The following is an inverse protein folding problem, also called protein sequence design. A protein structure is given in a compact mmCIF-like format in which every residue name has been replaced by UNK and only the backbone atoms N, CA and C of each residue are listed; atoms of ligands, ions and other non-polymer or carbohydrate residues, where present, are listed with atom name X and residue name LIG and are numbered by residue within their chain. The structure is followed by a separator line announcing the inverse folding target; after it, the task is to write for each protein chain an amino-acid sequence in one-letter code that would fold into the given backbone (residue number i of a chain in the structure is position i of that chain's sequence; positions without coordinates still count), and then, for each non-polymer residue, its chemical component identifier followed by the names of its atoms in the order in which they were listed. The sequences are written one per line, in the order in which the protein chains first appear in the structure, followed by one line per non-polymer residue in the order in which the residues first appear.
data_IF_156558097064
#
_entry.id   IF_156558097064
#
_cell.length_a   1.000
_cell.length_b   1.000
_cell.length_c   1.000
_cell.angle_alpha   90.00
_cell.angle_beta   90.00
_cell.angle_gamma   90.00
#
_symmetry.space_group_name_H-M   'P 1'
#
loop_
_entity.id
_entity.type
_entity.pdbx_description
1 polymer ?
#
# COMPACT_ATOMS: atom_id res chain seq x y z
N UNK A 1 -1.86 -9.26 -9.05
CA UNK A 1 -2.14 -8.88 -10.05
C UNK A 1 -2.10 -10.32 -10.62
N UNK A 2 -2.85 -10.95 -11.67
CA UNK A 2 -2.88 -12.53 -11.66
C UNK A 2 -3.05 -12.53 -13.10
N UNK A 3 -1.64 -12.93 -13.99
CA UNK A 3 -1.33 -13.32 -15.27
C UNK A 3 -1.35 -14.76 -15.54
N UNK A 4 -2.20 -14.91 -16.88
CA UNK A 4 -2.15 -16.49 -17.36
C UNK A 4 -1.50 -16.42 -18.25
N UNK A 5 -0.79 -15.29 -19.01
CA UNK A 5 -0.48 -15.56 -20.31
C UNK A 5 -1.15 -14.76 -21.15
N UNK A 6 -2.58 -14.69 -21.03
CA UNK A 6 -3.48 -14.60 -22.34
C UNK A 6 -4.41 -13.24 -21.55
N UNK A 7 -4.60 -13.34 -20.01
CA UNK A 7 -5.84 -12.58 -19.37
C UNK A 7 -4.99 -12.25 -18.16
N UNK A 8 -4.95 -10.79 -18.00
CA UNK A 8 -4.26 -10.18 -17.05
C UNK A 8 -4.99 -9.56 -15.97
N UNK A 9 -5.56 -9.64 -14.81
CA UNK A 9 -6.28 -9.65 -13.51
C UNK A 9 -5.69 -8.56 -13.01
N UNK A 10 -6.59 -7.84 -12.72
CA UNK A 10 -5.99 -6.52 -11.73
C UNK A 10 -6.81 -6.54 -10.35
N UNK A 11 -6.22 -6.46 -9.21
CA UNK A 11 -7.29 -6.31 -8.14
C UNK A 11 -6.92 -4.78 -7.61
N UNK A 12 -7.63 -3.79 -7.02
CA UNK A 12 -7.85 -2.72 -6.79
C UNK A 12 -8.89 -2.32 -6.15
N UNK A 13 -8.25 -1.23 -5.01
CA UNK A 13 -9.71 -0.67 -4.62
C UNK A 13 -10.88 -0.11 -5.43
N UNK A 14 -11.79 -0.73 -4.82
CA UNK A 14 -13.28 -0.70 -5.76
C UNK A 14 -13.65 1.05 -6.62
N UNK A 15 -12.54 2.30 -5.60
CA UNK A 15 -13.00 3.65 -5.32
C UNK A 15 -11.69 4.21 -7.03
N UNK A 16 -11.20 3.62 -7.50
CA UNK A 16 -10.28 3.53 -8.25
C UNK A 16 -10.74 2.89 -10.04
N UNK A 17 -11.43 2.18 -9.77
CA UNK A 17 -11.97 0.94 -10.90
C UNK A 17 -12.61 1.71 -12.62
N UNK A 18 -13.54 2.96 -11.74
CA UNK A 18 -13.84 3.60 -13.30
C UNK A 18 -12.39 4.27 -13.96
N UNK A 19 -11.90 5.20 -13.08
CA UNK A 19 -11.13 5.94 -13.59
C UNK A 19 -9.57 4.95 -14.47
N UNK A 20 -9.45 4.09 -14.05
CA UNK A 20 -8.50 3.21 -14.49
C UNK A 20 -9.10 2.40 -15.87
N UNK A 21 -9.87 1.97 -15.91
CA UNK A 21 -11.17 1.35 -16.87
C UNK A 21 -10.86 2.32 -18.23
N UNK A 22 -11.36 3.72 -17.66
CA UNK A 22 -11.33 4.80 -18.37
C UNK A 22 -9.94 5.21 -19.16
N UNK A 23 -9.20 5.26 -18.21
CA UNK A 23 -7.52 5.19 -18.77
C UNK A 23 -6.77 4.11 -19.63
N UNK A 24 -7.56 3.18 -19.50
CA UNK A 24 -7.15 1.86 -20.34
C UNK A 24 -7.48 1.25 -21.49
N UNK A 25 -8.49 2.41 -21.75
CA UNK A 25 -9.60 1.95 -23.04
C UNK A 25 -8.97 3.22 -23.93
N UNK A 26 -8.46 4.57 -22.84
CA UNK A 26 -8.11 5.71 -23.52
C UNK A 26 -6.91 4.91 -24.71
N UNK A 27 -6.07 4.21 -24.26
CA UNK A 27 -4.77 3.61 -23.80
C UNK A 27 -4.84 2.54 -25.70
N UNK A 28 -5.69 1.79 -25.86
CA UNK A 28 -5.90 0.90 -26.91
C UNK A 28 -6.07 1.13 -28.00
N UNK A 29 -5.42 2.37 -28.77
CA UNK A 29 -5.65 2.32 -29.77
C UNK A 29 -4.93 1.54 -31.23
N UNK A 30 -3.94 1.01 -30.87
CA UNK A 30 -3.89 -0.44 -31.85
C UNK A 30 -3.52 -1.78 -30.98
N UNK A 31 -4.09 -1.94 -29.82
CA UNK A 31 -4.23 -3.11 -29.43
C UNK A 31 -4.88 -4.03 -29.13
N UNK A 32 -4.92 -5.18 -29.59
CA UNK A 32 -6.05 -6.06 -29.77
C UNK A 32 -6.40 -6.53 -28.68
N UNK A 33 -6.71 -5.74 -27.41
CA UNK A 33 -7.19 -6.09 -25.86
C UNK A 33 -8.47 -6.08 -25.10
N UNK A 34 -8.77 -6.85 -24.57
CA UNK A 34 -10.39 -6.05 -24.02
C UNK A 34 -9.99 -5.63 -22.92
N UNK A 35 -10.42 -4.65 -22.08
CA UNK A 35 -10.87 -3.79 -20.59
C UNK A 35 -11.96 -4.30 -20.32
N UNK A 36 -12.45 -5.13 -19.10
CA UNK A 36 -13.49 -5.47 -18.26
C UNK A 36 -13.93 -5.48 -16.66
N UNK A 37 -14.59 -5.01 -16.20
CA UNK A 37 -14.61 -5.37 -15.03
C UNK A 37 -15.08 -6.60 -14.79
N UNK A 38 -14.72 -7.33 -13.68
CA UNK A 38 -15.29 -8.55 -13.62
C UNK A 38 -15.27 -9.20 -12.42
N UNK A 39 -15.67 -8.10 -11.32
CA UNK A 39 -15.56 -7.71 -10.19
C UNK A 39 -16.77 -9.10 -9.42
N UNK A 40 -17.57 -8.85 -10.06
CA UNK A 40 -19.20 -9.64 -10.00
C UNK A 40 -18.59 -10.98 -10.44
N UNK A 41 -17.58 -11.24 -10.92
CA UNK A 41 -17.54 -12.81 -11.72
C UNK A 41 -16.71 -13.32 -10.64
N UNK A 42 -15.80 -13.03 -9.94
CA UNK A 42 -14.54 -12.92 -9.34
C UNK A 42 -14.79 -12.56 -7.95
N UNK A 43 -13.77 -13.48 -7.15
CA UNK A 43 -13.59 -12.64 -5.58
C UNK A 43 -12.13 -12.71 -5.46
N UNK A 44 -11.10 -12.29 -4.67
CA UNK A 44 -10.32 -12.35 -4.20
C UNK A 44 -10.10 -12.76 -2.77
N UNK A 45 -9.77 -13.51 -2.45
CA UNK A 45 -9.36 -14.34 -0.96
C UNK A 45 -7.50 -14.28 -0.40
N UNK A 46 -7.29 -13.95 0.34
CA UNK A 46 -5.84 -13.83 0.75
C UNK A 46 -6.30 -15.77 1.43
N UNK A 47 -5.06 -16.27 0.44
CA UNK A 47 -4.79 -17.99 1.11
C UNK A 47 -3.97 -17.92 2.59
N UNK A 48 -4.62 -19.29 3.21
CA UNK A 48 -3.80 -19.27 3.92
C UNK A 48 -2.46 -19.84 3.86
N UNK A 49 -1.55 -19.64 4.63
CA UNK A 49 0.47 -20.01 4.54
C UNK A 49 1.17 -18.10 4.72
N UNK A 50 2.16 -18.61 4.37
CA UNK A 50 3.42 -17.45 4.78
C UNK A 50 3.16 -16.02 3.95
N UNK A 51 3.27 -15.10 4.83
CA UNK A 51 3.27 -13.75 3.60
C UNK A 51 4.14 -13.91 2.90
N UNK A 52 3.70 -13.52 1.41
CA UNK A 52 5.29 -13.01 0.46
C UNK A 52 5.50 -11.80 0.50
N UNK A 53 5.86 -11.35 -0.03
CA UNK A 53 6.54 -9.68 -0.96
C UNK A 53 5.11 -8.71 -0.90
N UNK A 54 4.31 -8.91 -1.53
CA UNK A 54 2.99 -8.08 -1.85
C UNK A 54 2.20 -8.68 -0.96
N UNK A 55 1.87 -9.52 0.20
CA UNK A 55 0.98 -9.84 1.05
C UNK A 55 0.28 -10.60 0.85
N UNK A 56 0.03 -11.30 0.04
CA UNK A 56 -0.21 -12.59 -0.58
C UNK A 56 0.16 -14.11 0.37
N UNK A 57 0.22 -15.25 -0.25
CA UNK A 57 -0.64 -15.65 -1.79
C UNK A 57 -2.10 -14.99 -1.65
N UNK A 58 -2.47 -14.25 -2.39
CA UNK A 58 -3.90 -14.47 -3.13
C UNK A 58 -3.89 -15.80 -3.57
N UNK A 59 -5.81 -16.02 -3.99
CA UNK A 59 -6.29 -16.54 -4.45
C UNK A 59 -7.28 -15.47 -5.38
N UNK A 60 -7.67 -15.56 -6.35
CA UNK A 60 -8.66 -15.70 -7.56
C UNK A 60 -9.90 -16.31 -7.71
N UNK A 61 -10.85 -16.33 -7.05
CA UNK A 61 -11.62 -17.49 -7.34
C UNK A 61 -12.84 -16.84 -7.78
N UNK A 62 -13.70 -17.72 -8.61
CA UNK A 62 -15.16 -17.75 -9.62
C UNK A 62 -15.98 -17.59 -8.25
N UNK A 63 -17.18 -16.74 -8.28
CA UNK A 63 -17.66 -16.52 -7.29
C UNK A 63 -18.55 -17.60 -7.23
N UNK A 64 -18.96 -18.44 -7.89
CA UNK A 64 -19.73 -19.72 -8.33
C UNK A 64 -19.25 -20.41 -7.10
N UNK A 65 -18.06 -20.40 -7.48
CA UNK A 65 -16.54 -21.28 -6.33
C UNK A 65 -16.54 -21.03 -4.88
N UNK A 66 -17.18 -19.90 -4.83
CA UNK A 66 -16.07 -19.03 -3.29
C UNK A 66 -16.79 -19.68 -2.20
N UNK A 67 -18.26 -20.13 -2.09
CA UNK A 67 -18.50 -20.92 -0.95
C UNK A 67 -17.80 -22.14 -0.77
N UNK A 68 -17.79 -23.23 -1.77
CA UNK A 68 -16.97 -23.97 -1.48
C UNK A 68 -15.84 -24.22 -1.31
N UNK A 69 -15.00 -23.06 -1.64
CA UNK A 69 -13.46 -22.78 -1.53
C UNK A 69 -12.88 -21.94 0.18
N UNK A 70 -13.77 -21.65 0.62
CA UNK A 70 -14.19 -20.89 1.79
C UNK A 70 -14.34 -22.19 3.16
N UNK A 71 -15.31 -22.72 2.24
CA UNK A 71 -15.47 -24.08 3.43
C UNK A 71 -13.77 -25.50 3.21
N UNK A 72 -13.52 -25.44 2.02
CA UNK A 72 -12.63 -26.12 2.16
C UNK A 72 -11.41 -25.84 2.84
N UNK A 73 -10.73 -24.20 2.83
CA UNK A 73 -10.18 -23.56 3.56
C UNK A 73 -10.23 -23.87 5.55
N UNK A 74 -11.40 -24.01 5.40
CA UNK A 74 -11.96 -23.62 6.75
C UNK A 74 -11.89 -24.96 7.73
N UNK A 75 -11.73 -25.80 6.55
CA UNK A 75 -11.66 -27.25 7.39
C UNK A 75 -10.24 -27.06 8.03
N UNK A 76 -9.42 -26.78 8.05
CA UNK A 76 -8.21 -27.00 8.27
C UNK A 76 -7.52 -25.61 8.63
N UNK A 77 -8.02 -24.23 8.86
CA UNK A 77 -7.75 -22.73 9.30
C UNK A 77 -8.65 -22.07 9.36
N UNK A 78 -8.06 -21.27 10.57
CA UNK A 78 -8.81 -20.05 10.87
C UNK A 78 -8.98 -18.98 10.48
N UNK A 79 -10.24 -18.65 10.19
CA UNK A 79 -10.53 -17.10 9.37
C UNK A 79 -10.00 -16.34 9.89
N UNK A 80 -9.27 -15.30 9.56
CA UNK A 80 -9.25 -13.61 10.24
C UNK A 80 -10.22 -12.87 9.25
N UNK A 81 -10.11 -11.42 10.35
CA UNK A 81 -10.60 -10.57 9.52
C UNK A 81 -9.69 -9.14 8.82
N UNK A 82 -10.53 -8.60 8.36
CA UNK A 82 -9.79 -7.41 7.56
C UNK A 82 -8.85 -6.84 8.44
N UNK A 83 -9.31 -6.43 9.72
CA UNK A 83 -8.44 -5.31 10.48
C UNK A 83 -7.23 -5.93 10.81
N UNK A 84 -7.43 -7.85 11.21
CA UNK A 84 -5.67 -8.01 11.13
C UNK A 84 -4.95 -8.19 9.89
N UNK A 85 -5.56 -8.30 8.91
CA UNK A 85 -4.58 -7.98 7.47
C UNK A 85 -4.41 -6.74 6.92
N UNK A 86 -4.73 -5.88 7.83
CA UNK A 86 -4.40 -4.38 7.71
C UNK A 86 -3.24 -4.19 8.23
N UNK A 87 -3.45 -4.70 9.69
CA UNK A 87 -2.36 -4.66 10.17
C UNK A 87 -1.06 -5.38 10.26
N UNK A 88 -1.07 -6.41 9.59
CA UNK A 88 0.16 -6.77 8.99
C UNK A 88 0.25 -5.89 8.26
N UNK A 89 -0.36 -5.48 6.97
CA UNK A 89 0.30 -4.78 5.97
C UNK A 89 0.89 -3.63 6.39
N UNK A 90 0.08 -2.81 7.51
CA UNK A 90 0.95 -1.57 8.25
C UNK A 90 1.97 -1.96 8.53
N UNK A 91 2.10 -2.85 9.86
CA UNK A 91 3.72 -3.71 10.12
C UNK A 91 4.41 -3.82 9.26
N UNK A 92 4.26 -4.30 7.75
CA UNK A 92 5.35 -4.68 6.76
C UNK A 92 5.61 -3.53 6.16
N UNK A 93 5.48 -2.05 6.28
CA UNK A 93 5.39 -1.25 5.59
C UNK A 93 5.07 -1.35 3.98
N UNK A 94 3.56 -1.82 3.96
CA UNK A 94 3.18 -2.21 2.81
C UNK A 94 2.33 -0.86 2.12
N UNK A 95 2.22 -0.27 1.10
CA UNK A 95 1.92 1.37 0.82
C UNK A 95 0.04 0.53 0.18
N UNK A 96 -0.69 1.17 0.65
CA UNK A 96 -1.70 1.26 -0.05
C UNK A 96 -2.08 2.39 -0.74
N UNK A 97 -2.20 2.76 -2.13
CA UNK A 97 -2.73 3.55 -3.67
C UNK A 97 -3.92 4.49 -2.62
N UNK A 98 -3.56 5.52 -2.47
CA UNK A 98 -5.05 6.13 -2.11
C UNK A 98 -5.04 6.76 -0.65
N UNK A 99 -4.56 5.53 -0.04
CA UNK A 99 -4.24 5.74 1.52
C UNK A 99 -3.09 6.16 2.50
N UNK A 100 -1.79 5.76 1.85
CA UNK A 100 -0.58 5.29 2.04
C UNK A 100 -0.39 6.76 1.39
N UNK A 101 -0.63 7.29 0.42
CA UNK A 101 0.14 8.35 -0.95
C UNK A 101 -1.01 9.31 -1.48
N UNK A 102 -0.06 10.52 -1.52
CA UNK A 102 -0.88 11.62 -2.56
C UNK A 102 -0.61 11.91 -3.81
N UNK A 103 -1.45 12.93 -4.38
CA UNK A 103 -0.92 13.39 -6.08
C UNK A 103 0.28 13.37 -6.18
N UNK A 104 0.91 13.91 -5.37
CA UNK A 104 2.78 14.19 -5.39
C UNK A 104 3.86 12.75 -4.91
N UNK A 105 3.55 12.07 -4.87
CA UNK A 105 3.46 10.21 -4.04
C UNK A 105 4.53 9.92 -4.88
N UNK A 106 5.70 9.63 -5.30
CA UNK A 106 6.82 8.68 -6.39
C UNK A 106 7.20 7.74 -5.45
N UNK A 107 7.24 6.49 -6.47
CA UNK A 107 7.71 4.96 -6.07
C UNK A 107 9.41 5.21 -5.23
N UNK A 108 10.00 6.42 -5.37
CA UNK A 108 10.82 6.47 -4.34
C UNK A 108 10.80 6.96 -3.21
N UNK A 109 9.67 7.18 -2.74
CA UNK A 109 8.89 7.46 -1.36
C UNK A 109 9.10 6.51 -0.38
N UNK A 110 7.83 5.41 -1.06
CA UNK A 110 7.18 5.23 -1.03
C UNK A 110 7.68 2.87 -0.47
N UNK A 111 8.77 2.70 -0.53
CA UNK A 111 9.89 1.56 -0.16
C UNK A 111 9.51 0.67 -1.60
N UNK A 112 8.86 1.39 -2.79
CA UNK A 112 8.51 0.72 -4.03
C UNK A 112 10.14 0.22 -4.84
N UNK A 113 11.01 0.89 -4.69
CA UNK A 113 12.44 0.49 -5.48
C UNK A 113 12.90 -0.61 -5.39
N UNK A 114 13.61 -1.62 -6.40
CA UNK A 114 13.74 -3.35 -6.24
C UNK A 114 12.53 -4.33 -5.66
N UNK A 115 10.99 -3.84 -5.85
CA UNK A 115 10.74 -4.40 -5.34
C UNK A 115 9.28 -4.75 -6.89
N UNK A 116 8.61 -3.02 -6.90
CA UNK A 116 7.53 -2.60 -7.77
C UNK A 116 7.28 -2.09 -9.25
N UNK A 117 8.92 -1.52 -8.56
CA UNK A 117 9.87 -0.39 -9.70
C UNK A 117 11.15 -1.88 -10.36
N UNK A 118 10.76 -1.95 -11.78
CA UNK A 118 11.93 -2.38 -12.58
C UNK A 118 12.68 -1.32 -13.48
N UNK A 119 14.10 -1.11 -12.87
CA UNK A 119 14.94 0.01 -13.85
C UNK A 119 15.67 -0.14 -14.71
N UNK A 120 15.65 -1.55 -15.09
CA UNK A 120 16.23 -2.06 -16.61
C UNK A 120 15.06 -2.62 -17.28
N UNK A 121 13.72 -1.89 -17.13
CA UNK A 121 12.85 -2.87 -18.14
C UNK A 121 12.25 -1.56 -19.00
N UNK A 122 11.83 -1.88 -20.55
CA UNK A 122 11.34 -1.05 -21.49
C UNK A 122 10.37 0.25 -20.45
N UNK A 123 10.59 1.14 -21.85
CA UNK A 123 10.00 2.14 -21.67
C UNK A 123 8.34 2.37 -20.70
N UNK A 124 8.55 2.76 -19.38
CA UNK A 124 6.90 2.98 -19.12
C UNK A 124 7.11 4.02 -17.93
N UNK A 125 5.28 4.49 -18.15
CA UNK A 125 4.66 6.34 -18.09
C UNK A 125 5.19 6.31 -16.85
N UNK A 126 5.74 7.61 -16.37
CA UNK A 126 6.49 8.48 -15.42
C UNK A 126 7.84 7.54 -15.18
N UNK A 127 8.92 6.92 -15.77
CA UNK A 127 9.95 6.18 -15.36
C UNK A 127 11.16 7.34 -15.32
N UNK A 128 11.15 8.65 -16.55
CA UNK A 128 11.79 9.70 -16.16
C UNK A 128 11.96 10.21 -14.61
N UNK A 129 10.96 10.82 -13.84
CA UNK A 129 10.82 11.56 -12.49
C UNK A 129 11.36 10.06 -11.59
N UNK A 130 11.12 8.82 -11.78
CA UNK A 130 12.04 7.72 -11.31
C UNK A 130 13.37 7.55 -11.07
N UNK A 131 14.15 7.39 -12.90
CA UNK A 131 15.08 7.30 -12.87
C UNK A 131 16.01 8.29 -12.74
N UNK A 132 15.53 9.77 -12.88
CA UNK A 132 16.14 10.64 -12.27
C UNK A 132 16.04 11.13 -10.86
N UNK A 133 15.29 10.72 -9.86
CA UNK A 133 15.48 10.32 -8.45
C UNK A 133 16.37 9.57 -8.34
N UNK A 134 16.06 8.37 -8.53
CA UNK A 134 17.04 7.13 -8.23
C UNK A 134 19.04 7.16 -8.69
N UNK A 135 19.23 8.00 -9.99
CA UNK A 135 20.41 8.49 -10.24
C UNK A 135 21.29 9.46 -9.82
N UNK A 136 20.33 10.79 -9.63
CA UNK A 136 20.66 11.96 -9.32
C UNK A 136 20.54 12.55 -8.12
N UNK A 137 20.12 12.19 -6.92
CA UNK A 137 19.44 12.50 -5.55
C UNK A 137 18.57 11.87 -4.68
N UNK A 138 17.40 12.44 -3.88
CA UNK A 138 17.09 11.68 -3.08
C UNK A 138 15.72 12.24 -3.17
N UNK A 139 15.07 11.56 -2.94
CA UNK A 139 13.26 11.70 -2.57
C UNK A 139 13.10 12.75 -1.46
N UNK A 140 12.05 13.96 -2.00
CA UNK A 140 11.51 15.15 -0.74
C UNK A 140 11.23 14.42 0.38
N UNK A 141 10.68 13.47 -0.17
CA UNK A 141 9.92 12.60 1.56
C UNK A 141 10.12 11.55 1.40
N UNK A 142 9.77 10.62 2.54
CA UNK A 142 9.46 8.93 3.43
C UNK A 142 8.98 8.62 3.32
N UNK A 143 8.70 7.33 3.29
CA UNK A 143 7.88 6.89 3.85
C UNK A 143 8.49 6.23 5.56
N UNK A 144 7.28 6.21 6.44
CA UNK A 144 7.59 5.48 7.91
C UNK A 144 7.03 4.82 8.20
N UNK A 145 6.90 3.86 9.62
CA UNK A 145 6.17 3.26 9.87
C UNK A 145 6.10 4.47 11.74
N UNK A 146 4.76 5.23 12.08
CA UNK A 146 4.80 5.72 13.25
C UNK A 146 4.91 5.13 14.57
N UNK A 147 5.19 4.65 15.86
CA UNK A 147 4.30 3.88 16.68
C UNK A 147 3.97 5.04 17.45
N UNK A 148 2.62 4.80 17.69
CA UNK A 148 1.77 5.72 17.72
C UNK A 148 1.47 5.40 19.80
N UNK A 149 1.50 6.47 20.31
CA UNK A 149 1.33 6.23 22.12
C UNK A 149 -0.37 5.97 22.02
N UNK A 150 -0.53 4.59 22.32
CA UNK A 150 -1.44 3.97 22.70
C UNK A 150 -2.26 4.38 24.05
N UNK A 151 -1.80 5.63 24.71
CA UNK A 151 -2.51 5.82 26.19
C UNK A 151 -3.83 6.65 25.54
N UNK A 152 -3.75 6.97 24.48
CA UNK A 152 -5.19 7.90 23.57
C UNK A 152 -6.49 7.02 23.18
N UNK A 153 -6.85 7.30 23.67
CA UNK A 153 -8.37 6.41 23.05
C UNK A 153 -8.89 6.93 21.40
N UNK A 154 -8.67 8.40 21.20
CA UNK A 154 -8.46 8.37 19.70
C UNK A 154 -7.24 8.10 18.44
N UNK A 155 -7.66 7.56 17.56
CA UNK A 155 -6.93 7.05 16.24
C UNK A 155 -6.95 8.38 15.56
N UNK A 156 -5.73 8.85 14.67
CA UNK A 156 -5.93 9.63 14.09
C UNK A 156 -6.77 9.66 12.69
N UNK A 157 -7.21 10.26 11.76
CA UNK A 157 -7.54 9.90 10.37
C UNK A 157 -7.02 9.86 9.48
N UNK A 158 -6.97 9.20 8.57
CA UNK A 158 -6.36 9.13 7.30
C UNK A 158 -6.13 10.72 6.72
N UNK A 159 -4.68 11.02 6.19
CA UNK A 159 -4.55 12.52 6.14
C UNK A 159 -3.83 13.47 7.01
N UNK A 160 -4.13 13.06 8.46
CA UNK A 160 -4.15 13.75 9.37
C UNK A 160 -2.68 14.17 9.38
N UNK A 161 -2.25 15.82 9.92
CA UNK A 161 -0.90 16.28 9.68
C UNK A 161 0.05 15.81 10.86
N UNK A 162 0.99 15.47 10.51
CA UNK A 162 1.97 15.07 11.14
C UNK A 162 3.11 16.00 10.80
N UNK A 163 3.36 16.50 12.72
CA UNK A 163 3.88 17.50 12.82
C UNK A 163 5.25 17.03 13.81
N UNK A 164 6.54 18.03 13.67
CA UNK A 164 7.52 17.72 14.34
C UNK A 164 7.81 19.28 15.02
N UNK A 165 7.80 19.62 16.09
CA UNK A 165 7.78 21.18 17.29
C UNK A 165 6.88 21.54 16.31
N UNK A 166 5.73 21.47 16.33
CA UNK A 166 4.45 21.97 16.10
C UNK A 166 4.53 22.55 13.99
N UNK A 167 5.40 22.15 13.72
CA UNK A 167 5.40 22.35 12.19
C UNK A 167 5.21 21.19 11.66
N UNK A 168 4.70 20.93 10.62
CA UNK A 168 3.70 20.18 9.25
C UNK A 168 5.15 19.32 8.73
N UNK A 169 5.35 18.06 8.69
CA UNK A 169 6.62 17.75 8.13
C UNK A 169 5.61 16.48 7.01
N UNK A 170 4.29 16.10 7.32
CA UNK A 170 4.13 14.75 6.63
C UNK A 170 2.47 14.87 6.64
N UNK A 171 2.13 13.68 6.76
CA UNK A 171 0.60 13.13 6.96
C UNK A 171 0.61 11.82 7.06
N UNK A 172 -0.37 11.41 8.07
CA UNK A 172 -0.86 9.78 8.17
C UNK A 172 -1.17 9.31 7.14
N UNK A 173 -0.78 8.14 6.92
CA UNK A 173 -1.79 7.19 5.67
C UNK A 173 -2.55 6.41 6.69
N UNK A 174 -2.38 5.20 6.48
CA UNK A 174 -3.20 4.35 7.42
C UNK A 174 -2.83 3.90 8.60
N UNK A 175 -3.98 4.00 9.35
CA UNK A 175 -3.92 3.68 10.87
C UNK A 175 -3.95 2.05 11.30
N UNK A 176 -3.07 1.13 12.15
CA UNK A 176 -3.68 0.06 12.48
C UNK A 176 -3.42 -0.19 13.76
N UNK A 177 -4.91 -1.19 14.54
CA UNK A 177 -3.97 -1.96 15.73
C UNK A 177 -3.47 -3.43 15.51
N UNK A 178 -2.13 -3.39 15.90
CA UNK A 178 -1.08 -4.42 15.45
C UNK A 178 -1.17 -5.08 16.81
N UNK A 179 -1.31 -6.39 17.04
CA UNK A 179 -1.05 -7.70 18.21
C UNK A 179 -0.03 -7.38 19.04
N UNK A 180 0.88 -7.03 18.61
CA UNK A 180 2.26 -6.82 19.45
C UNK A 180 3.03 -5.56 19.17
N UNK A 181 2.55 -4.80 18.36
CA UNK A 181 3.23 -3.21 18.15
C UNK A 181 2.67 -1.98 18.29
N UNK A 182 0.97 -2.57 18.82
CA UNK A 182 0.07 -1.47 19.42
C UNK A 182 0.10 -0.86 18.32
N UNK A 183 -0.72 0.57 18.22
CA UNK A 183 -1.15 1.52 17.49
C UNK A 183 0.36 2.10 16.44
N UNK A 184 -0.49 1.56 15.83
CA UNK A 184 0.92 2.14 14.30
C UNK A 184 0.26 2.26 13.25
N UNK A 185 1.03 3.17 12.54
CA UNK A 185 0.28 4.02 11.14
C UNK A 185 1.72 4.25 9.82
N UNK A 186 1.18 3.77 8.61
CA UNK A 186 2.23 4.42 7.80
C UNK A 186 2.35 5.88 7.53
N UNK A 187 3.38 6.94 7.35
CA UNK A 187 3.18 7.84 7.06
C UNK A 187 4.18 8.91 6.30
N UNK A 188 3.83 9.32 5.31
CA UNK A 188 5.09 10.25 4.49
C UNK A 188 5.39 11.26 4.90
N UNK A 189 6.42 11.25 5.29
CA UNK A 189 7.43 12.83 5.80
C UNK A 189 8.26 13.46 4.98
N UNK A 190 8.88 14.75 5.28
CA UNK A 190 9.63 15.83 4.55
C UNK A 190 10.68 14.37 4.80
N UNK A 191 11.73 14.12 3.93
CA UNK A 191 13.20 13.04 3.88
C UNK A 191 14.27 13.80 5.12
N UNK A 192 14.41 14.95 5.16
CA UNK A 192 15.16 15.44 6.50
C UNK A 192 14.32 15.51 8.29
N UNK A 193 13.38 14.96 8.42
CA UNK A 193 12.68 15.12 9.35
C UNK A 193 13.78 13.71 10.27
N UNK A 194 14.35 14.89 11.53
CA UNK A 194 15.66 13.32 11.94
C UNK A 194 15.21 12.18 12.68
N UNK A 195 15.50 11.37 12.51
CA UNK A 195 15.52 9.90 12.84
C UNK A 195 14.70 9.63 14.64
N UNK A 196 15.21 10.20 15.39
CA UNK A 196 14.87 10.52 16.63
C UNK A 196 13.94 11.40 17.10
N UNK A 197 13.22 12.52 16.75
CA UNK A 197 12.28 13.18 16.27
C UNK A 197 11.14 12.84 16.86
N UNK A 198 10.75 13.31 17.96
CA UNK A 198 8.89 12.70 18.95
C UNK A 198 8.60 13.45 17.90
N UNK A 199 7.23 12.67 17.35
CA UNK A 199 6.48 13.68 15.80
C UNK A 199 5.16 13.35 16.95
N UNK A 200 4.49 14.26 16.15
CA UNK A 200 3.09 14.59 16.62
C UNK A 200 1.58 14.32 15.37
N UNK A 201 0.54 13.57 15.88
CA UNK A 201 -0.89 13.67 14.85
C UNK A 201 -1.90 13.22 15.61
N UNK A 202 -2.59 14.81 15.61
CA UNK A 202 -3.97 14.60 16.28
C UNK A 202 -3.42 14.91 17.69
N UNK A 203 -2.21 15.41 18.14
CA UNK A 203 -1.81 15.75 19.52
C UNK A 203 -1.49 14.32 20.33
N UNK A 204 -1.30 13.50 19.12
CA UNK A 204 -0.85 11.46 19.72
C UNK A 204 0.66 11.81 19.69
N UNK A 205 1.35 11.56 20.42
CA UNK A 205 2.71 11.23 20.53
C UNK A 205 3.62 10.38 19.39
N UNK A 206 4.17 10.20 18.59
CA UNK A 206 5.43 9.01 18.05
C UNK A 206 6.53 9.00 17.63
N UNK A 207 7.18 7.70 18.09
CA UNK A 207 8.04 7.64 17.53
C UNK A 207 7.78 7.27 15.49
N UNK A 208 9.20 7.15 14.97
CA UNK A 208 9.09 6.76 13.62
C UNK A 208 10.05 5.16 13.65
N UNK A 209 9.63 4.30 12.71
CA UNK A 209 10.64 3.23 12.22
C UNK A 209 10.96 3.74 10.72
N UNK A 210 12.25 4.03 10.21
CA UNK A 210 12.80 4.62 8.79
C UNK A 210 12.48 3.09 7.93
N UNK A 211 11.49 2.98 7.11
CA UNK A 211 11.01 2.07 6.25
C UNK A 211 11.72 2.59 4.85
N UNK A 212 11.92 3.85 3.99
CA UNK A 212 12.66 4.01 3.44
C UNK A 212 14.08 5.07 4.19
N UNK A 213 15.21 4.68 3.50
CA UNK A 213 16.98 5.13 4.30
C UNK A 213 16.51 7.33 4.06
N UNK A 214 17.48 7.28 4.83
CA UNK A 214 17.42 9.23 5.07
C UNK A 214 18.77 9.39 4.08
N UNK A 215 19.88 8.17 3.91
CA UNK A 215 20.89 8.51 2.99
C UNK A 215 20.55 7.35 1.66
#
# INVERSE_FOLDING_TARGET
LVDDGTTVFLHLDATFLDSLIKYLESMKFMLRVEVKNVSKDFAVLRAPGKTDAIGGPYALVPRTELAETIAAFNSANTQVGTWALEAERVANGRVRIGFDTDHKSIPNELGFLNGAVHMAKGCYRGQETVAKVFNLGHPPRRLVLLHLDGSAVSIPAQGTPVLNDGKEVGFVGTVARHFELGTIALAVIKRMTPADAVLTAAGIPAMQEILVPID
#
